data_IF_759647933278
#
_entry.id   IF_759647933278
#
_cell.length_a   1.000
_cell.length_b   1.000
_cell.length_c   1.000
_cell.angle_alpha   90.00
_cell.angle_beta   90.00
_cell.angle_gamma   90.00
#
_symmetry.space_group_name_H-M   'P 1'
#
loop_
_entity.id
_entity.type
_entity.pdbx_description
1 polymer ?
#
# COMPACT_ATOMS: atom_id res chain seq x y z
N UNK A 1 14.30 4.82 14.90
CA UNK A 1 13.36 5.49 13.81
C UNK A 1 11.84 4.85 14.16
N UNK A 2 11.07 5.97 14.16
CA UNK A 2 9.61 5.97 14.32
C UNK A 2 8.89 4.84 13.24
N UNK A 3 8.67 3.55 13.41
CA UNK A 3 7.31 2.95 13.34
C UNK A 3 6.28 3.58 13.13
N UNK A 4 6.24 4.67 12.13
CA UNK A 4 4.99 5.39 12.32
C UNK A 4 3.33 4.60 12.35
N UNK A 5 2.92 5.12 13.13
CA UNK A 5 1.52 4.38 13.78
C UNK A 5 0.86 4.69 12.65
N UNK A 6 -0.30 3.84 12.64
CA UNK A 6 -1.89 3.74 11.94
C UNK A 6 -2.02 5.08 11.35
N UNK A 7 -2.16 5.66 12.63
CA UNK A 7 -2.96 7.29 12.78
C UNK A 7 -1.61 8.11 12.00
N UNK A 8 -0.78 8.11 12.04
CA UNK A 8 0.51 8.93 11.57
C UNK A 8 0.93 8.70 9.85
N UNK A 9 0.51 7.34 9.14
CA UNK A 9 0.46 7.31 8.07
C UNK A 9 -0.46 8.40 7.22
N UNK A 10 0.54 9.16 6.32
CA UNK A 10 -0.57 9.90 4.77
C UNK A 10 -1.29 8.73 4.23
N UNK A 11 -3.08 9.34 4.15
CA UNK A 11 -3.84 8.34 3.56
C UNK A 11 -3.58 9.10 1.89
N UNK A 12 -3.01 8.22 0.90
CA UNK A 12 -3.10 8.71 -0.66
C UNK A 12 -3.73 7.81 -1.58
N UNK A 13 -3.87 8.74 -2.44
CA UNK A 13 -4.52 7.66 -3.75
C UNK A 13 -3.53 7.43 -4.27
N UNK A 14 -4.26 5.45 -4.80
CA UNK A 14 -3.39 4.39 -5.45
C UNK A 14 -2.27 4.82 -6.45
N UNK A 15 -3.03 6.18 -7.22
CA UNK A 15 -1.92 6.28 -8.31
C UNK A 15 -0.90 7.09 -7.94
N UNK A 16 -0.76 7.48 -6.87
CA UNK A 16 0.64 7.84 -6.10
C UNK A 16 1.18 6.68 -5.65
N UNK A 17 0.71 5.46 -5.68
CA UNK A 17 2.19 4.39 -5.03
C UNK A 17 2.81 3.80 -6.01
N UNK A 18 4.16 3.97 -5.66
CA UNK A 18 5.07 3.40 -6.85
C UNK A 18 5.91 2.28 -6.33
N UNK A 19 7.01 1.27 -6.68
CA UNK A 19 7.20 -0.12 -6.14
C UNK A 19 8.41 0.83 -5.03
N UNK A 20 8.53 -0.21 -4.28
CA UNK A 20 9.33 0.62 -2.97
C UNK A 20 8.99 0.97 -2.02
N UNK A 21 7.70 1.55 -2.05
CA UNK A 21 6.74 2.19 -1.01
C UNK A 21 6.22 1.03 -0.15
N UNK A 22 6.42 1.45 0.98
CA UNK A 22 5.48 0.57 2.60
C UNK A 22 4.02 1.14 2.18
N UNK A 23 3.11 0.24 2.06
CA UNK A 23 2.18 0.60 1.84
C UNK A 23 1.24 -0.12 2.96
N UNK A 24 0.07 0.38 3.51
CA UNK A 24 -1.36 -0.46 4.55
C UNK A 24 -2.26 -0.32 4.14
N UNK A 25 -3.18 -1.27 4.92
CA UNK A 25 -4.83 -0.98 4.51
C UNK A 25 -5.30 0.04 5.05
N UNK A 26 -6.85 0.40 5.16
CA UNK A 26 -7.47 1.45 5.30
C UNK A 26 -7.78 0.95 6.78
N UNK A 27 -8.17 -0.44 7.03
CA UNK A 27 -8.48 -0.82 8.25
C UNK A 27 -7.20 -0.83 9.17
N UNK A 28 -7.73 -0.71 10.46
CA UNK A 28 -6.87 -0.60 11.34
C UNK A 28 -5.96 -2.23 11.25
N UNK A 29 -5.18 -2.47 10.51
CA UNK A 29 -4.22 -3.95 11.26
C UNK A 29 -2.97 -2.96 10.76
N UNK A 30 -2.11 -3.84 11.79
CA UNK A 30 -0.73 -3.78 11.17
C UNK A 30 -0.13 -4.00 10.56
N UNK A 31 -1.07 -4.81 9.12
CA UNK A 31 -0.89 -5.29 8.07
C UNK A 31 0.55 -4.45 7.18
N UNK A 32 1.34 -4.01 6.99
CA UNK A 32 2.35 -3.32 5.69
C UNK A 32 3.41 -3.80 5.22
N UNK A 33 3.35 -3.79 3.93
CA UNK A 33 3.93 -4.71 2.78
C UNK A 33 4.83 -3.64 1.85
N UNK A 34 6.05 -4.03 1.67
CA UNK A 34 6.52 -3.43 0.33
C UNK A 34 6.24 -3.27 -0.89
N UNK A 35 5.56 -2.57 -1.77
CA UNK A 35 5.04 -2.95 -3.06
C UNK A 35 6.55 -3.33 -3.83
N UNK A 36 5.97 -4.46 -4.43
CA UNK A 36 6.81 -4.83 -5.74
C UNK A 36 6.83 -4.70 -6.77
N UNK A 37 5.35 -4.95 -6.83
CA UNK A 37 4.66 -4.66 -8.51
C UNK A 37 3.68 -4.11 -7.93
N UNK A 38 3.54 -3.37 -9.69
CA UNK A 38 2.01 -2.71 -9.80
C UNK A 38 1.31 -2.88 -10.68
N UNK A 39 0.05 -3.58 -10.61
CA UNK A 39 -0.70 -4.06 -11.96
C UNK A 39 -1.58 -2.42 -12.37
N UNK A 40 -1.11 -1.59 -13.27
CA UNK A 40 -2.08 -0.68 -13.57
C UNK A 40 -3.38 -1.13 -13.86
N UNK A 41 -4.73 0.17 -13.90
CA UNK A 41 -5.51 -0.10 -14.07
C UNK A 41 -6.06 -0.75 -14.86
N UNK A 42 -6.69 -2.05 -15.21
CA UNK A 42 -7.50 -2.63 -15.70
C UNK A 42 -8.33 -1.43 -16.35
N UNK A 43 -9.23 -2.05 -17.37
CA UNK A 43 -10.25 -1.10 -17.75
C UNK A 43 -11.46 -0.89 -17.36
N UNK A 44 -11.89 -0.32 -16.73
CA UNK A 44 -13.23 -0.21 -15.93
C UNK A 44 -13.96 -1.29 -15.12
N UNK A 45 -14.24 -1.58 -13.90
CA UNK A 45 -14.07 -0.09 -12.55
C UNK A 45 -12.12 0.42 -12.89
N UNK A 46 -11.60 1.41 -12.44
CA UNK A 46 -9.68 1.86 -12.56
C UNK A 46 -9.49 1.04 -10.97
N UNK A 47 -9.20 -0.32 -11.01
CA UNK A 47 -8.59 -0.51 -9.99
C UNK A 47 -6.92 -0.77 -10.37
N UNK A 48 -6.14 -0.64 -8.91
CA UNK A 48 -4.71 -0.57 -8.57
C UNK A 48 -4.88 -2.03 -7.73
N UNK A 49 -3.62 -2.54 -8.24
CA UNK A 49 -3.51 -4.23 -7.67
C UNK A 49 -2.40 -3.98 -7.48
N UNK A 50 -1.52 -3.71 -5.81
CA UNK A 50 -0.24 -3.87 -5.60
C UNK A 50 0.27 -4.86 -4.83
N UNK A 51 1.38 -5.69 -5.30
CA UNK A 51 2.00 -6.83 -5.17
C UNK A 51 3.12 -6.99 -4.00
N UNK A 52 3.60 -6.68 -3.12
CA UNK A 52 4.26 -6.54 -2.24
C UNK A 52 4.33 -7.93 -1.30
N UNK A 53 5.35 -7.33 -0.35
CA UNK A 53 6.46 -8.54 0.63
C UNK A 53 6.16 -7.43 1.85
N UNK A 54 5.79 -8.59 2.75
CA UNK A 54 6.14 -7.68 4.55
C UNK A 54 6.98 -7.67 5.23
N UNK A 55 7.48 -7.66 6.17
CA UNK A 55 8.68 -8.19 7.03
C UNK A 55 9.39 -9.29 7.27
N UNK A 56 7.70 -10.51 7.31
CA UNK A 56 8.00 -11.85 7.90
C UNK A 56 8.06 -12.45 6.46
N UNK A 57 8.04 -12.01 5.08
CA UNK A 57 8.77 -12.08 3.40
C UNK A 57 7.56 -12.92 2.87
N UNK A 58 6.48 -13.08 3.95
CA UNK A 58 4.60 -13.02 2.90
C UNK A 58 4.71 -12.34 2.23
N UNK A 59 3.61 -12.47 1.10
CA UNK A 59 3.54 -12.36 -0.60
C UNK A 59 2.12 -11.63 0.22
N UNK A 60 1.98 -10.25 -0.05
CA UNK A 60 0.43 -9.51 0.21
C UNK A 60 0.09 -8.89 -1.24
N UNK A 61 -1.06 -9.32 -1.65
CA UNK A 61 -1.82 -8.71 -2.63
C UNK A 61 -3.00 -7.84 -2.14
N UNK A 62 -2.78 -6.23 -2.63
CA UNK A 62 -4.09 -5.64 -2.14
C UNK A 62 -4.53 -5.19 -3.37
N UNK A 63 -5.95 -4.78 -3.67
CA UNK A 63 -6.47 -3.98 -4.93
C UNK A 63 -7.23 -3.03 -4.36
N UNK A 64 -7.53 -1.95 -5.11
CA UNK A 64 -8.19 -0.64 -4.70
C UNK A 64 -8.48 0.00 -5.70
N UNK A 65 -9.45 0.23 -5.73
CA UNK A 65 -10.71 1.36 -6.58
C UNK A 65 -10.20 2.53 -6.71
N UNK A 66 -10.27 3.22 -7.81
CA UNK A 66 -10.31 4.88 -7.80
C UNK A 66 -10.74 5.54 -6.37
N UNK A 67 -11.86 5.31 -6.28
CA UNK A 67 -12.87 6.01 -4.97
C UNK A 67 -11.85 5.83 -3.65
N UNK A 68 -11.02 4.52 -3.41
CA UNK A 68 -10.38 4.13 -2.70
C UNK A 68 -8.56 4.55 -2.14
N UNK A 69 -8.46 5.14 -0.79
CA UNK A 69 -7.36 5.51 -0.25
C UNK A 69 -6.15 4.27 0.09
N UNK A 70 -5.05 4.62 -0.14
CA UNK A 70 -4.34 3.35 0.71
C UNK A 70 -3.46 4.89 1.77
N UNK A 71 -2.78 4.19 2.74
CA UNK A 71 -1.92 4.77 4.18
C UNK A 71 -0.31 4.19 3.39
N UNK A 72 0.24 5.14 2.87
CA UNK A 72 1.77 5.58 3.05
C UNK A 72 2.47 5.49 4.17
N UNK A 73 3.25 4.19 4.23
CA UNK A 73 4.52 4.70 5.80
C UNK A 73 5.91 4.87 4.90
N UNK A 74 6.04 5.85 5.66
CA UNK A 74 8.16 5.96 5.46
C UNK A 74 8.55 4.68 5.52
N UNK A 75 9.22 4.41 4.59
CA UNK A 75 10.45 3.43 4.69
C UNK A 75 11.30 3.28 6.11
N UNK A 76 11.38 2.24 7.10
CA UNK A 76 12.66 2.13 7.88
C UNK A 76 13.48 1.91 6.98
N UNK A 77 14.27 3.06 8.13
CA UNK A 77 15.64 3.05 6.80
C UNK A 77 16.87 1.83 8.12
#
# INVERSE_FOLDING_TARGET
MAIQDWGDAPEIHPSKIRVGDVIGTLRPTTLRYTVKMISGPQTTPRRWTFFGRDANGTQHTGTFGEDELVRRYAKAS
#
